data_IF_870112728411
#
_entry.id   IF_870112728411
#
_cell.length_a   1.000
_cell.length_b   1.000
_cell.length_c   1.000
_cell.angle_alpha   90.00
_cell.angle_beta   90.00
_cell.angle_gamma   90.00
#
_symmetry.space_group_name_H-M   'P 1'
#
loop_
_entity.id
_entity.type
_entity.pdbx_description
1 polymer ?
#
# COMPACT_ATOMS: atom_id res chain seq x y z
N UNK A 1 25.28 8.12 13.66
CA UNK A 1 24.61 7.69 13.48
C UNK A 1 24.65 7.40 12.15
N UNK A 2 24.45 7.34 11.80
CA UNK A 2 24.41 6.98 10.61
C UNK A 2 23.26 7.42 9.04
N UNK A 3 23.72 7.18 8.83
CA UNK A 3 23.55 7.89 7.97
C UNK A 3 22.69 6.94 7.07
N UNK A 4 21.90 7.25 7.21
CA UNK A 4 21.26 5.99 6.34
C UNK A 4 20.33 6.65 5.41
N UNK A 5 20.59 7.68 5.32
CA UNK A 5 20.03 8.71 4.34
C UNK A 5 20.69 8.47 2.91
N UNK A 6 21.66 7.50 2.91
CA UNK A 6 21.83 7.41 1.78
C UNK A 6 21.15 6.65 1.10
N UNK A 7 20.51 5.93 1.44
CA UNK A 7 19.45 4.96 0.63
C UNK A 7 18.57 5.84 -0.14
N UNK A 8 18.40 5.48 -1.27
CA UNK A 8 16.87 6.47 -1.96
C UNK A 8 15.63 5.89 -1.53
N UNK A 9 14.84 6.41 -1.68
CA UNK A 9 13.17 5.45 -1.62
C UNK A 9 12.63 5.79 -0.15
N UNK A 10 11.77 4.87 -0.16
CA UNK A 10 11.32 5.27 1.04
C UNK A 10 12.36 4.73 2.47
N UNK A 11 13.22 4.51 2.28
CA UNK A 11 14.72 3.66 2.83
C UNK A 11 14.87 5.12 3.40
N UNK A 12 15.13 6.29 2.62
CA UNK A 12 15.64 7.53 3.00
C UNK A 12 14.81 8.19 3.90
N UNK A 13 13.89 7.85 3.90
CA UNK A 13 13.36 9.03 4.54
C UNK A 13 13.24 9.21 6.17
N UNK A 14 13.31 10.12 7.04
CA UNK A 14 13.12 9.78 8.06
C UNK A 14 12.11 8.63 8.64
N UNK A 15 12.32 8.49 9.38
CA UNK A 15 11.36 7.14 9.95
C UNK A 15 9.90 7.27 10.10
N UNK A 16 9.82 8.22 10.76
CA UNK A 16 8.59 9.10 10.93
C UNK A 16 7.40 9.26 9.48
N UNK A 17 8.20 9.17 8.40
CA UNK A 17 7.47 9.48 7.19
C UNK A 17 7.11 8.13 6.57
N UNK A 18 7.61 7.11 7.46
CA UNK A 18 7.84 5.47 6.59
C UNK A 18 6.51 5.35 6.94
N UNK A 19 5.42 4.85 6.37
CA UNK A 19 4.05 4.34 6.20
C UNK A 19 4.40 3.15 7.26
N UNK A 20 5.11 2.24 7.97
CA UNK A 20 5.03 1.46 8.60
C UNK A 20 5.02 1.98 10.26
N UNK A 21 6.67 2.79 9.88
CA UNK A 21 7.09 2.93 11.22
C UNK A 21 6.06 4.27 11.84
N UNK A 22 5.31 5.44 10.84
CA UNK A 22 4.51 5.99 11.14
C UNK A 22 3.11 5.35 11.49
N UNK A 23 2.79 4.31 11.32
CA UNK A 23 1.62 3.54 11.94
C UNK A 23 1.83 3.09 13.67
N UNK A 24 3.04 2.33 14.01
CA UNK A 24 3.90 2.25 14.91
C UNK A 24 3.51 3.31 16.14
N UNK A 25 4.48 4.44 15.27
CA UNK A 25 4.23 5.24 16.20
C UNK A 25 2.92 6.63 16.57
N UNK A 26 2.72 6.11 15.68
CA UNK A 26 1.09 7.52 15.66
C UNK A 26 -0.12 6.71 15.54
N UNK A 27 -0.33 5.65 15.01
CA UNK A 27 -1.69 4.47 15.25
C UNK A 27 -1.77 4.56 13.60
N UNK A 28 -3.29 3.61 13.55
CA UNK A 28 -3.53 3.79 12.29
C UNK A 28 -4.29 5.10 12.01
N UNK A 29 -4.50 5.02 12.88
CA UNK A 29 -5.62 6.39 11.81
C UNK A 29 -4.95 8.04 11.34
N UNK A 30 -3.48 7.62 11.74
CA UNK A 30 -2.72 8.69 10.85
C UNK A 30 -2.42 8.26 9.86
N UNK A 31 -2.96 7.19 9.27
CA UNK A 31 -2.41 7.45 7.73
C UNK A 31 -3.24 7.50 6.72
N UNK A 32 -3.03 8.03 5.83
CA UNK A 32 -3.38 8.20 4.05
C UNK A 32 -4.34 6.64 3.82
N UNK A 33 -4.84 6.51 3.12
CA UNK A 33 -5.63 5.03 2.54
C UNK A 33 -4.27 4.70 1.65
N UNK A 34 -3.46 5.50 0.89
CA UNK A 34 -2.50 5.26 0.24
C UNK A 34 -1.37 4.57 1.00
N UNK A 35 -0.87 5.07 2.02
CA UNK A 35 0.01 4.81 2.90
C UNK A 35 -0.30 3.49 3.45
N UNK A 36 -1.54 3.03 4.27
CA UNK A 36 -2.08 1.52 4.64
C UNK A 36 -1.97 0.14 3.18
N UNK A 37 -1.93 1.14 2.28
CA UNK A 37 -2.01 0.10 1.23
C UNK A 37 -0.64 -0.13 1.06
N UNK A 38 0.30 1.04 1.44
CA UNK A 38 1.79 0.42 1.01
C UNK A 38 2.20 -0.67 1.95
N UNK A 39 1.36 -0.16 3.03
CA UNK A 39 2.20 -1.39 4.18
C UNK A 39 1.57 -2.82 3.83
N UNK A 40 0.23 -2.65 3.04
CA UNK A 40 0.12 -4.27 2.64
C UNK A 40 0.80 -4.40 1.37
N UNK A 41 1.11 -3.16 0.18
CA UNK A 41 2.03 -4.35 -0.69
C UNK A 41 3.03 -4.56 -0.07
N UNK A 42 4.00 -4.07 0.92
CA UNK A 42 5.16 -4.64 1.38
C UNK A 42 6.41 -3.73 0.94
N UNK A 43 6.47 -4.29 -0.78
CA UNK A 43 7.32 -3.83 -1.51
C UNK A 43 6.79 -3.10 -3.16
N UNK A 44 7.41 -2.31 -3.49
CA UNK A 44 7.51 -2.10 -4.63
C UNK A 44 7.49 -3.06 -5.60
N UNK A 45 6.90 -2.60 -7.33
CA UNK A 45 7.66 -3.65 -8.20
C UNK A 45 8.44 -2.52 -9.25
N UNK A 46 8.92 -3.49 -10.10
CA UNK A 46 10.03 -2.71 -10.86
C UNK A 46 9.75 -1.39 -11.50
N UNK A 47 10.43 -0.54 -11.36
CA UNK A 47 10.33 0.56 -11.47
C UNK A 47 8.82 1.95 -10.79
N UNK A 48 8.54 1.00 -9.66
CA UNK A 48 7.58 1.80 -8.50
C UNK A 48 7.42 1.30 -7.34
N UNK A 49 7.76 2.21 -6.75
CA UNK A 49 8.21 1.92 -5.10
C UNK A 49 6.29 1.58 -4.40
N UNK A 50 6.40 1.29 -3.32
CA UNK A 50 5.45 0.51 -2.36
C UNK A 50 4.34 1.50 -2.65
N UNK A 51 4.90 2.71 -2.00
CA UNK A 51 3.84 3.70 -1.81
C UNK A 51 3.68 4.52 -3.07
N UNK A 52 4.61 4.84 -4.38
CA UNK A 52 3.73 5.41 -5.58
C UNK A 52 2.90 4.16 -6.27
N UNK A 53 3.15 2.79 -5.96
CA UNK A 53 1.88 1.95 -6.93
C UNK A 53 1.08 1.92 -5.83
N UNK A 54 1.03 1.76 -4.65
CA UNK A 54 -0.25 2.36 -4.10
C UNK A 54 -1.05 3.78 -3.96
N UNK A 55 -0.47 4.45 -4.43
CA UNK A 55 -0.88 5.89 -4.83
C UNK A 55 -1.77 5.84 -6.04
N UNK A 56 -1.43 5.31 -6.95
CA UNK A 56 -1.15 5.01 -8.31
C UNK A 56 -3.15 3.89 -8.07
N UNK A 57 -2.94 3.46 -7.39
CA UNK A 57 -3.95 2.23 -7.15
C UNK A 57 -5.23 2.65 -6.85
N UNK A 58 -4.61 3.87 -5.66
CA UNK A 58 -6.07 4.55 -5.11
C UNK A 58 -6.62 6.01 -6.03
N UNK A 59 -5.26 6.22 -6.88
CA UNK A 59 -6.01 7.23 -7.67
C UNK A 59 -7.21 6.56 -8.82
N UNK A 60 -6.52 5.22 -9.37
CA UNK A 60 -7.64 4.77 -10.07
C UNK A 60 -8.92 4.46 -9.02
N UNK A 61 -8.63 3.70 -7.89
CA UNK A 61 -10.19 2.91 -7.19
C UNK A 61 -10.62 3.94 -6.45
N UNK A 62 -10.25 5.00 -6.20
CA UNK A 62 -10.47 6.17 -5.17
C UNK A 62 -11.30 5.48 -3.74
N UNK A 63 -11.14 4.41 -3.67
CA UNK A 63 -12.10 3.84 -1.68
C UNK A 63 -11.57 2.65 -2.07
N UNK A 64 -11.12 1.98 -0.82
CA UNK A 64 -11.50 0.19 -0.67
C UNK A 64 -12.73 -0.10 -0.70
N UNK A 65 -13.72 0.23 -0.29
CA UNK A 65 -15.20 0.08 -0.79
C UNK A 65 -14.99 -0.19 -2.56
N UNK A 66 -14.50 0.56 -3.84
CA UNK A 66 -14.53 0.25 -4.82
C UNK A 66 -13.57 -1.01 -5.21
N UNK A 67 -12.32 -0.91 -4.56
CA UNK A 67 -11.37 -1.91 -4.29
C UNK A 67 -12.22 -3.16 -4.71
N UNK A 68 -13.09 -3.46 -3.79
CA UNK A 68 -13.63 -4.90 -3.07
C UNK A 68 -14.78 -5.10 -4.47
N UNK A 69 -15.47 -4.30 -5.46
CA UNK A 69 -16.22 -4.68 -6.16
C UNK A 69 -15.58 -4.96 -7.91
N UNK A 70 -14.11 -5.27 -7.48
CA UNK A 70 -13.66 -5.44 -9.31
C UNK A 70 -13.09 -6.77 -9.38
N UNK A 71 -12.89 -6.64 -11.16
CA UNK A 71 -12.54 -7.93 -10.84
C UNK A 71 -10.82 -8.10 -11.54
N UNK A 72 -10.20 -9.39 -11.53
CA UNK A 72 -8.80 -8.90 -12.55
C UNK A 72 -8.84 -8.26 -13.48
N UNK A 73 -9.93 -8.31 -14.89
CA UNK A 73 -9.36 -7.59 -15.74
C UNK A 73 -9.03 -5.98 -15.01
N UNK A 74 -9.69 -5.34 -14.16
CA UNK A 74 -9.51 -3.84 -13.47
C UNK A 74 -8.26 -3.67 -12.86
N UNK A 75 -7.48 -4.59 -12.62
CA UNK A 75 -6.12 -4.39 -12.05
C UNK A 75 -5.32 -4.68 -13.20
N UNK A 76 -5.09 -5.01 -14.46
CA UNK A 76 -4.39 -5.44 -15.65
C UNK A 76 -3.35 -4.11 -15.72
N UNK A 77 -3.83 -3.20 -15.93
CA UNK A 77 -2.79 -2.12 -16.00
C UNK A 77 -1.66 -1.72 -14.68
N UNK A 78 -1.62 -2.54 -13.54
CA UNK A 78 -0.84 -2.34 -12.66
C UNK A 78 0.46 -3.34 -12.82
N UNK A 79 1.31 -2.93 -14.03
CA UNK A 79 2.12 -4.07 -13.95
C UNK A 79 2.82 -4.38 -12.87
N UNK A 80 3.81 -5.95 -12.93
CA UNK A 80 4.27 -6.39 -11.87
C UNK A 80 4.04 -6.61 -10.64
N UNK A 81 1.70 -6.19 -10.40
CA UNK A 81 1.01 -6.80 -9.21
C UNK A 81 1.12 -8.20 -9.77
N UNK A 82 1.73 -8.79 -9.43
CA UNK A 82 1.90 -10.12 -8.88
C UNK A 82 0.66 -11.66 -7.90
N UNK A 83 0.42 -12.61 -8.47
CA UNK A 83 -0.38 -13.28 -7.72
C UNK A 83 -0.21 -12.69 -6.13
N UNK A 84 0.87 -12.84 -5.38
CA UNK A 84 1.24 -12.89 -4.29
C UNK A 84 0.66 -11.72 -3.45
N UNK A 85 0.89 -10.31 -4.18
CA UNK A 85 0.38 -8.95 -3.68
C UNK A 85 -0.99 -8.85 -4.33
N UNK A 86 -1.55 -9.71 -5.36
CA UNK A 86 -3.35 -9.36 -5.39
C UNK A 86 -4.16 -10.18 -4.25
N UNK A 87 -3.85 -11.20 -3.83
CA UNK A 87 -3.82 -12.29 -2.71
C UNK A 87 -3.96 -11.14 -1.30
N UNK A 88 -2.81 -10.78 -1.00
CA UNK A 88 -2.90 -10.05 0.27
C UNK A 88 -3.75 -8.49 -0.16
N UNK A 89 -4.17 -8.50 -1.09
CA UNK A 89 -4.98 -7.17 -1.50
C UNK A 89 -6.27 -7.63 -0.86
N UNK A 90 -6.91 -8.53 -1.81
CA UNK A 90 -8.35 -9.12 -2.03
C UNK A 90 -8.59 -9.63 -0.48
N UNK A 91 -7.23 -10.57 0.64
CA UNK A 91 -7.65 -10.98 1.65
C UNK A 91 -8.33 -9.56 2.71
N UNK A 92 -7.83 -8.61 2.75
CA UNK A 92 -7.98 -7.75 3.42
C UNK A 92 -8.97 -6.50 3.40
N UNK A 93 -9.51 -7.01 1.91
CA UNK A 93 -10.28 -6.11 1.28
C UNK A 93 -11.93 -7.04 1.89
N UNK A 94 -11.36 -8.19 1.90
CA UNK A 94 -12.26 -9.63 2.69
C UNK A 94 -12.74 -9.28 4.33
N UNK A 95 -11.53 -9.48 4.86
CA UNK A 95 -11.13 -8.85 6.24
C UNK A 95 -11.93 -7.55 6.79
N UNK A 96 -11.71 -6.57 5.85
CA UNK A 96 -12.63 -5.28 5.95
C UNK A 96 -13.97 -5.98 5.99
N UNK A 97 -14.76 -5.99 4.94
CA UNK A 97 -15.89 -6.74 4.73
C UNK A 97 -16.70 -7.53 6.09
N UNK A 98 -15.16 -8.65 6.30
CA UNK A 98 -16.86 -8.88 7.65
C UNK A 98 -16.33 -8.29 9.16
N UNK A 99 -15.38 -7.91 8.61
CA UNK A 99 -15.19 -6.92 9.95
C UNK A 99 -16.50 -6.07 11.00
N UNK A 100 -17.40 -5.53 9.98
CA UNK A 100 -18.51 -4.59 9.97
C UNK A 100 -19.90 -6.10 10.33
N UNK A 101 -19.24 -7.26 10.30
CA UNK A 101 -20.04 -8.29 10.24
C UNK A 101 -20.33 -9.04 11.71
#
# INVERSE_FOLDING_TARGET
>A
MVDRHRSTGIRSWPSEDRPREKLLQKGAGSLSNSELLAILLRTGVEGNSAIDLARQIMNKFKTFRNMSHTDQRDWNEFKGLGPAKMAQIQAALEIGRRFRD
#
